data_IF_416600321672
#
_entry.id   IF_416600321672
#
_cell.length_a   1.000
_cell.length_b   1.000
_cell.length_c   1.000
_cell.angle_alpha   90.00
_cell.angle_beta   90.00
_cell.angle_gamma   90.00
#
_symmetry.space_group_name_H-M   'P 1'
#
loop_
_entity.id
_entity.type
_entity.pdbx_description
1 polymer ?
#
# COMPACT_ATOMS: atom_id res chain seq x y z
N UNK A 1 10.40 -14.65 16.02
CA UNK A 1 10.93 -13.45 15.29
C UNK A 1 10.36 -11.78 16.05
N UNK A 2 9.70 -11.63 16.76
CA UNK A 2 8.77 -10.72 17.27
C UNK A 2 10.32 -10.64 18.76
N UNK A 3 10.59 -11.41 19.43
CA UNK A 3 11.82 -11.38 20.50
C UNK A 3 12.86 -10.82 19.90
N UNK A 4 13.23 -11.54 18.74
CA UNK A 4 15.09 -10.92 18.25
C UNK A 4 14.75 -9.90 17.79
N UNK A 5 13.77 -9.19 17.43
CA UNK A 5 13.35 -7.67 16.71
C UNK A 5 12.84 -6.60 18.02
N UNK A 6 12.44 -7.18 19.07
CA UNK A 6 12.23 -6.26 20.19
C UNK A 6 13.91 -6.41 21.35
N UNK A 7 14.57 -7.45 21.18
CA UNK A 7 15.98 -7.00 21.23
C UNK A 7 16.60 -6.29 20.63
N UNK A 8 16.73 -6.24 19.20
CA UNK A 8 17.16 -5.54 18.28
C UNK A 8 17.07 -4.23 18.26
N UNK A 9 16.05 -3.61 19.53
CA UNK A 9 15.45 -2.27 19.54
C UNK A 9 14.53 -1.84 18.41
N UNK A 10 14.10 -2.39 17.92
CA UNK A 10 12.74 -1.97 17.26
C UNK A 10 11.29 -1.39 17.68
N UNK A 11 11.39 -0.15 17.07
CA UNK A 11 10.25 0.94 17.20
C UNK A 11 8.91 0.22 17.05
N UNK A 12 8.59 -0.32 16.59
CA UNK A 12 6.91 -0.87 15.70
C UNK A 12 7.02 -2.18 14.86
N UNK A 13 6.64 -2.92 14.98
CA UNK A 13 6.65 -4.33 14.77
C UNK A 13 4.87 -4.35 13.46
N UNK A 14 5.26 -4.28 12.08
CA UNK A 14 3.93 -4.67 11.70
C UNK A 14 3.51 -6.34 11.55
N UNK A 15 2.17 -6.70 12.14
CA UNK A 15 1.82 -7.87 12.20
C UNK A 15 0.93 -7.34 10.07
N UNK A 16 1.65 -7.91 9.12
CA UNK A 16 1.47 -7.73 7.95
C UNK A 16 0.85 -9.31 7.62
N UNK A 17 -0.79 -9.29 6.75
CA UNK A 17 -1.12 -10.56 6.05
C UNK A 17 -2.14 -9.89 5.02
N UNK A 18 -2.25 -11.20 3.83
CA UNK A 18 -3.42 -10.59 3.49
C UNK A 18 -4.78 -10.42 4.21
N UNK A 19 -5.50 -10.93 5.06
CA UNK A 19 -6.37 -10.54 5.49
C UNK A 19 -6.66 -10.07 7.32
N UNK A 20 -5.86 -8.97 7.54
CA UNK A 20 -5.56 -8.73 9.02
C UNK A 20 -7.07 -8.56 9.99
N UNK A 21 -8.08 -9.47 9.69
CA UNK A 21 -9.45 -9.28 10.28
C UNK A 21 -9.45 -11.01 9.99
N UNK A 22 -8.53 -11.30 10.38
CA UNK A 22 -8.71 -13.31 10.83
C UNK A 22 -8.11 -13.16 12.43
N UNK A 23 -8.79 -14.33 13.01
CA UNK A 23 -8.50 -14.40 14.35
C UNK A 23 -6.84 -14.32 14.62
N UNK A 24 -6.31 -15.27 14.05
CA UNK A 24 -5.02 -15.30 14.45
C UNK A 24 -4.27 -14.43 14.76
N UNK A 25 -4.26 -13.17 13.25
CA UNK A 25 -3.67 -11.63 12.96
C UNK A 25 -4.06 -11.30 14.42
N UNK A 26 -5.61 -11.31 15.07
CA UNK A 26 -6.16 -10.26 16.07
C UNK A 26 -5.45 -10.65 17.39
N UNK A 27 -5.40 -11.82 17.66
CA UNK A 27 -4.40 -12.89 18.71
C UNK A 27 -3.29 -12.47 18.75
N UNK A 28 -2.33 -12.27 17.87
CA UNK A 28 -0.97 -12.29 17.07
C UNK A 28 -0.55 -10.52 17.96
N UNK A 29 -1.72 -9.63 17.29
CA UNK A 29 -1.37 -8.03 18.14
C UNK A 29 -1.94 -8.55 19.54
N UNK A 30 -2.71 -8.69 19.51
CA UNK A 30 -3.05 -8.89 21.27
C UNK A 30 -1.69 -9.36 22.14
N UNK A 31 -0.84 -10.27 21.34
CA UNK A 31 -0.23 -11.54 22.55
C UNK A 31 1.20 -9.96 22.17
N UNK A 32 1.44 -9.34 21.14
CA UNK A 32 2.56 -8.78 20.97
C UNK A 32 2.69 -7.55 22.12
N UNK A 33 1.18 -6.63 22.19
CA UNK A 33 1.00 -5.93 23.24
C UNK A 33 1.27 -6.34 24.44
N UNK A 34 0.58 -6.85 24.63
CA UNK A 34 0.89 -7.91 26.47
C UNK A 34 1.87 -7.91 26.75
N UNK A 35 2.97 -8.45 25.69
CA UNK A 35 4.33 -9.00 26.58
C UNK A 35 5.25 -8.21 25.77
N UNK A 36 5.33 -6.76 24.80
CA UNK A 36 6.03 -5.88 24.66
C UNK A 36 5.40 -4.31 24.73
N UNK A 37 4.86 -4.31 25.64
CA UNK A 37 3.85 -3.09 25.87
C UNK A 37 4.60 -1.87 25.08
N UNK A 38 5.79 -1.97 25.25
CA UNK A 38 6.62 -0.70 25.13
C UNK A 38 7.03 -0.29 23.12
N UNK A 39 6.52 -1.75 22.57
CA UNK A 39 6.80 -1.37 20.62
C UNK A 39 5.43 -1.10 20.30
N UNK A 40 5.43 -0.45 19.06
CA UNK A 40 4.19 0.30 18.49
C UNK A 40 3.65 -1.16 17.48
N UNK A 41 2.56 -1.37 17.66
CA UNK A 41 1.88 -2.56 16.70
C UNK A 41 1.01 -2.44 15.52
N UNK A 42 1.33 -1.83 14.57
CA UNK A 42 0.45 -2.45 13.20
C UNK A 42 0.01 -3.17 12.99
N UNK A 43 -1.30 -3.12 12.59
CA UNK A 43 -2.28 -4.57 12.44
C UNK A 43 -2.75 -3.90 10.78
N UNK A 44 -2.44 -4.82 10.13
CA UNK A 44 -3.22 -5.16 8.10
C UNK A 44 -2.78 -6.69 7.64
N UNK A 45 -3.62 -6.90 6.38
CA UNK A 45 -4.36 -5.31 6.27
C UNK A 45 -5.81 -5.62 6.20
N UNK A 46 -6.41 -4.58 6.05
CA UNK A 46 -8.02 -4.46 5.74
C UNK A 46 -8.69 -3.29 5.24
N UNK A 47 -9.85 -4.09 4.91
CA UNK A 47 -10.96 -3.04 4.59
C UNK A 47 -11.81 -2.45 4.93
N UNK A 48 -12.52 -3.02 5.92
CA UNK A 48 -13.60 -2.61 6.51
C UNK A 48 -13.53 -1.83 7.87
N UNK A 49 -14.65 -0.84 8.78
CA UNK A 49 -14.61 0.05 9.68
C UNK A 49 -14.48 -1.37 10.94
N UNK A 50 -15.45 -2.75 10.95
CA UNK A 50 -15.30 -3.62 11.81
C UNK A 50 -14.31 -4.31 11.92
N UNK A 51 -13.31 -4.45 10.99
CA UNK A 51 -11.77 -4.86 10.83
C UNK A 51 -10.62 -3.90 11.96
N UNK A 52 -11.21 -2.65 11.12
CA UNK A 52 -10.28 -1.67 11.99
C UNK A 52 -10.37 -1.43 13.58
N UNK A 53 -12.01 -1.71 14.12
CA UNK A 53 -12.35 -1.79 15.51
C UNK A 53 -12.10 -3.28 16.17
N UNK A 54 -11.48 -3.96 15.55
CA UNK A 54 -11.29 -5.44 16.23
C UNK A 54 -9.36 -5.60 16.44
N UNK A 55 -8.79 -4.61 15.41
CA UNK A 55 -7.22 -4.65 15.38
C UNK A 55 -6.97 -3.49 16.98
N UNK A 56 -8.07 -2.42 16.16
CA UNK A 56 -7.89 -1.29 17.93
C UNK A 56 -8.75 -2.06 18.97
N UNK A 57 -9.39 -3.02 19.39
CA UNK A 57 -9.56 -3.27 20.50
C UNK A 57 -8.55 -4.97 20.86
N UNK A 58 -7.76 -4.97 19.68
CA UNK A 58 -6.86 -5.91 19.83
C UNK A 58 -5.65 -5.35 20.65
N UNK A 59 -5.36 -3.95 20.68
CA UNK A 59 -4.35 -3.04 21.23
C UNK A 59 -3.36 -2.50 19.87
N UNK A 60 -3.66 -2.73 18.78
CA UNK A 60 -3.12 -2.01 17.90
C UNK A 60 -3.17 -0.25 17.63
N UNK A 61 -1.52 0.25 17.52
CA UNK A 61 -1.61 1.55 17.78
C UNK A 61 -1.64 2.34 16.12
N UNK A 62 -1.55 1.50 15.19
CA UNK A 62 -2.09 1.34 14.03
C UNK A 62 -2.96 0.66 12.93
N UNK A 63 -3.38 0.91 11.87
CA UNK A 63 -3.81 -0.24 10.87
C UNK A 63 -3.31 -0.01 9.38
N UNK A 64 -3.28 -0.97 8.93
CA UNK A 64 -3.07 -0.84 6.92
C UNK A 64 -3.52 -1.12 6.56
N UNK A 65 -4.42 -0.51 5.55
CA UNK A 65 -5.49 -0.47 4.73
C UNK A 65 -5.38 -0.21 3.24
N UNK A 66 -6.09 -1.86 2.55
CA UNK A 66 -5.91 -2.26 1.68
C UNK A 66 -5.80 -3.51 1.07
N UNK A 67 -6.60 -3.79 0.26
CA UNK A 67 -7.27 -5.52 0.04
C UNK A 67 -7.09 -5.49 -1.52
N UNK A 68 -6.15 -5.66 -2.54
CA UNK A 68 -5.98 -6.28 -3.67
C UNK A 68 -5.73 -4.80 -4.75
N UNK A 69 -5.29 -3.58 -3.95
CA UNK A 69 -5.07 -2.50 -4.50
C UNK A 69 -3.75 -2.54 -5.38
N UNK A 70 -2.49 -3.44 -5.24
CA UNK A 70 -1.16 -3.38 -5.85
C UNK A 70 -1.58 -3.44 -7.22
N UNK A 71 -0.63 -3.08 -7.93
CA UNK A 71 -0.29 -3.00 -9.19
C UNK A 71 0.15 -5.01 -10.09
N UNK A 72 0.87 -5.45 -9.09
CA UNK A 72 1.26 -6.23 -9.01
C UNK A 72 0.72 -7.57 -8.10
N UNK A 73 -0.76 -7.40 -7.54
CA UNK A 73 -1.51 -8.18 -7.17
C UNK A 73 -2.95 -8.63 -7.73
N UNK A 74 -3.28 -9.84 -7.93
CA UNK A 74 -4.28 -10.47 -8.10
C UNK A 74 -5.13 -11.13 -6.90
N UNK A 75 -5.44 -10.91 -6.29
CA UNK A 75 -6.44 -11.05 -5.16
C UNK A 75 -7.87 -11.08 -5.72
N UNK A 76 -8.43 -9.81 -6.30
CA UNK A 76 -9.23 -9.24 -6.80
C UNK A 76 -10.12 -10.18 -8.05
N UNK A 77 -8.97 -11.07 -8.69
CA UNK A 77 -9.74 -11.56 -9.54
C UNK A 77 -9.49 -12.97 -9.00
N UNK A 78 -8.24 -13.35 -8.95
CA UNK A 78 -7.78 -15.10 -8.45
C UNK A 78 -9.34 -15.75 -7.28
N UNK A 79 -9.26 -14.73 -6.23
CA UNK A 79 -10.19 -15.12 -4.94
C UNK A 79 -11.41 -14.01 -4.76
N UNK A 80 -11.23 -13.62 -5.96
CA UNK A 80 -12.59 -12.59 -5.76
C UNK A 80 -12.90 -11.39 -4.58
N UNK A 81 -11.63 -10.85 -4.40
CA UNK A 81 -11.60 -10.80 -2.84
C UNK A 81 -11.36 -9.24 -3.10
N UNK A 82 -11.49 -8.03 -2.05
CA UNK A 82 -11.52 -6.80 -2.26
C UNK A 82 -12.25 -5.52 -2.33
N UNK A 83 -11.92 -4.60 -1.65
CA UNK A 83 -12.86 -3.09 -1.87
C UNK A 83 -11.59 -2.17 -3.22
N UNK A 84 -12.65 -0.97 -3.30
CA UNK A 84 -12.01 -0.02 -4.05
C UNK A 84 -11.17 0.43 -2.74
N UNK A 85 -10.00 1.35 -3.26
CA UNK A 85 -9.20 1.86 -2.00
C UNK A 85 -9.74 2.79 -1.51
N UNK A 86 -10.39 4.23 -2.08
CA UNK A 86 -11.08 5.29 -1.57
C UNK A 86 -11.93 4.80 -0.47
N UNK A 87 -12.57 3.80 -1.52
CA UNK A 87 -13.74 3.51 -0.08
C UNK A 87 -13.41 2.68 1.09
N UNK A 88 -12.49 1.46 1.20
CA UNK A 88 -11.67 1.22 1.92
C UNK A 88 -10.78 2.07 3.19
N UNK A 89 -10.52 2.86 2.79
CA UNK A 89 -9.82 3.95 3.57
C UNK A 89 -11.02 4.84 4.40
N UNK A 90 -12.21 5.40 3.57
CA UNK A 90 -13.38 6.18 4.25
C UNK A 90 -14.14 5.50 5.33
N UNK A 91 -14.10 4.02 5.22
CA UNK A 91 -14.67 2.90 5.93
C UNK A 91 -13.95 2.83 7.44
N UNK A 92 -12.47 2.86 7.07
CA UNK A 92 -11.99 2.79 8.42
C UNK A 92 -11.63 3.85 8.47
N UNK A 93 -11.87 5.09 8.27
CA UNK A 93 -11.39 6.16 8.79
C UNK A 93 -12.73 6.47 9.69
N UNK A 94 -13.95 6.46 8.82
CA UNK A 94 -14.87 6.61 9.99
C UNK A 94 -15.24 6.10 10.97
N UNK A 95 -14.63 4.57 11.01
CA UNK A 95 -14.98 3.65 12.10
C UNK A 95 -13.99 3.73 13.16
N UNK A 96 -13.07 4.23 12.86
CA UNK A 96 -11.69 4.88 13.78
C UNK A 96 -11.81 5.99 14.74
N UNK A 97 -11.98 7.06 13.59
CA UNK A 97 -12.32 8.56 14.47
C UNK A 97 -11.19 8.91 15.28
N UNK A 98 -10.48 8.71 14.70
CA UNK A 98 -9.48 9.39 14.79
C UNK A 98 -8.25 8.89 15.90
N UNK A 99 -8.63 7.61 16.49
CA UNK A 99 -8.30 6.63 17.65
C UNK A 99 -6.76 6.62 17.17
N UNK A 100 -6.14 5.99 16.56
CA UNK A 100 -5.32 5.45 15.96
C UNK A 100 -4.44 5.92 14.25
N UNK A 101 -3.73 6.07 13.93
CA UNK A 101 -3.47 6.45 12.66
C UNK A 101 -3.82 5.64 11.95
N UNK A 102 -3.87 5.78 10.48
CA UNK A 102 -4.40 4.72 9.35
C UNK A 102 -3.30 4.83 8.15
N UNK A 103 -2.86 3.75 7.66
CA UNK A 103 -1.86 3.54 6.49
C UNK A 103 -2.75 3.50 5.25
N UNK A 104 -2.48 4.08 4.39
CA UNK A 104 -3.01 3.76 3.09
C UNK A 104 -2.31 3.23 2.11
N UNK A 105 -2.20 1.73 2.45
CA UNK A 105 -1.24 0.76 1.35
C UNK A 105 -1.90 0.18 -0.06
N UNK A 106 -0.80 0.87 -0.95
CA UNK A 106 -1.33 0.42 -2.32
C UNK A 106 -2.45 1.31 -3.33
N UNK A 107 -2.21 0.94 -4.49
CA UNK A 107 -3.38 2.11 -5.52
C UNK A 107 -2.78 3.15 -5.52
N UNK A 108 -1.50 3.62 -5.33
CA UNK A 108 -1.41 5.14 -5.42
C UNK A 108 -0.06 5.00 -6.97
N UNK A 109 -0.33 5.54 -7.88
CA UNK A 109 0.20 5.58 -8.98
C UNK A 109 0.75 7.27 -9.39
N UNK A 110 0.01 7.89 -8.86
CA UNK A 110 0.63 9.34 -8.94
C UNK A 110 0.68 10.31 -7.51
N UNK A 111 1.03 11.93 -7.76
CA UNK A 111 1.03 12.22 -6.32
C UNK A 111 -0.98 12.55 -6.22
N UNK A 112 -0.96 12.85 -7.27
CA UNK A 112 -2.71 13.18 -6.68
C UNK A 112 -3.84 12.10 -6.03
N UNK A 113 -3.01 10.89 -5.96
CA UNK A 113 -3.83 9.53 -5.58
C UNK A 113 -3.24 9.91 -3.94
N UNK A 114 -2.38 9.70 -3.76
CA UNK A 114 -1.72 10.19 -2.49
C UNK A 114 -2.72 10.84 -1.54
N UNK A 115 -3.16 12.49 -2.46
CA UNK A 115 -3.28 13.63 -1.96
C UNK A 115 -5.04 12.84 -1.75
N UNK A 116 -5.75 12.12 -2.28
CA UNK A 116 -6.71 11.61 -2.43
C UNK A 116 -7.08 10.59 -1.27
N UNK A 117 -6.04 10.09 -0.46
CA UNK A 117 -6.01 8.96 0.66
C UNK A 117 -5.56 10.20 1.46
N UNK A 118 -4.54 10.51 1.77
CA UNK A 118 -4.67 11.75 2.51
C UNK A 118 -6.44 12.51 2.84
N UNK A 119 -6.80 12.89 2.09
CA UNK A 119 -8.33 13.34 2.26
C UNK A 119 -9.20 12.83 2.08
N UNK A 120 -9.14 10.78 1.98
CA UNK A 120 -10.32 10.70 2.57
C UNK A 120 -9.80 9.78 3.98
N UNK A 121 -9.25 9.96 4.87
CA UNK A 121 -8.77 9.74 6.45
C UNK A 121 -7.35 9.17 6.59
N UNK A 122 -6.60 8.73 5.48
CA UNK A 122 -5.35 8.52 5.89
C UNK A 122 -4.19 9.41 6.64
N UNK A 123 -3.48 9.24 7.15
CA UNK A 123 -2.42 9.51 8.32
C UNK A 123 -1.38 9.54 7.12
N UNK A 124 -1.12 8.28 6.93
CA UNK A 124 -0.01 7.79 5.65
C UNK A 124 0.16 7.26 4.47
N UNK A 125 1.09 7.30 3.88
CA UNK A 125 0.25 5.79 2.53
C UNK A 125 1.69 5.08 2.57
N UNK A 126 1.36 4.43 2.07
CA UNK A 126 2.68 3.12 1.29
C UNK A 126 2.51 2.28 0.26
N UNK A 127 3.55 3.05 -0.52
CA UNK A 127 3.26 2.48 -1.81
C UNK A 127 4.95 1.56 -2.37
N UNK A 128 4.04 0.63 -3.41
CA UNK A 128 5.28 -0.29 -3.89
C UNK A 128 5.89 -0.06 -5.34
N UNK A 129 4.98 0.23 -6.38
CA UNK A 129 4.79 0.52 -7.62
C UNK A 129 5.87 1.74 -7.60
N UNK A 130 5.85 2.70 -7.42
CA UNK A 130 6.44 3.82 -7.58
C UNK A 130 7.94 4.07 -7.59
N UNK A 131 8.24 3.11 -6.21
CA UNK A 131 9.14 2.86 -5.49
C UNK A 131 10.12 2.04 -6.71
N UNK A 132 9.76 0.67 -7.09
CA UNK A 132 10.20 -0.75 -7.31
C UNK A 132 11.26 -0.34 -8.23
N UNK A 133 10.78 0.69 -9.15
CA UNK A 133 12.38 1.47 -9.94
C UNK A 133 13.27 2.15 -10.18
N UNK A 134 13.44 2.46 -8.57
CA UNK A 134 14.35 3.32 -7.93
C UNK A 134 15.71 2.49 -7.76
N UNK A 135 16.96 2.97 -7.91
CA UNK A 135 18.18 2.94 -7.54
C UNK A 135 18.35 2.14 -6.34
N UNK A 136 17.78 2.91 -5.30
CA UNK A 136 17.26 2.17 -3.77
C UNK A 136 16.88 0.78 -3.22
N UNK A 137 15.71 0.36 -4.63
CA UNK A 137 14.82 -0.73 -4.46
C UNK A 137 15.65 -2.22 -4.62
N UNK A 138 15.16 -2.77 -4.34
CA UNK A 138 16.17 -4.50 -4.42
C UNK A 138 15.05 -5.11 -6.27
N UNK A 139 16.58 -5.79 -6.22
CA UNK A 139 16.02 -6.14 -7.63
C UNK A 139 17.09 -5.70 -8.68
N UNK A 140 17.13 -6.56 -10.01
CA UNK A 140 18.02 -6.56 -10.61
C UNK A 140 17.68 -5.79 -11.77
N UNK A 141 18.84 -4.88 -12.29
CA UNK A 141 18.34 -4.07 -13.39
C UNK A 141 18.55 -4.53 -14.83
N UNK A 142 17.15 -5.01 -15.35
CA UNK A 142 16.88 -5.44 -16.70
C UNK A 142 17.55 -4.44 -17.98
N UNK A 143 18.25 -4.85 -19.08
CA UNK A 143 18.45 -3.84 -20.59
C UNK A 143 17.58 -4.50 -21.34
N UNK A 144 16.34 -4.46 -21.74
CA UNK A 144 14.83 -4.56 -22.32
C UNK A 144 14.28 -3.42 -23.59
N UNK A 145 14.55 -4.14 -25.07
CA UNK A 145 14.12 -3.23 -25.84
C UNK A 145 14.12 -1.44 -25.92
N UNK A 146 15.68 -0.98 -25.38
CA UNK A 146 16.05 -0.17 -25.55
C UNK A 146 16.71 0.32 -24.92
N UNK A 147 15.63 0.03 -23.45
CA UNK A 147 15.67 0.64 -22.20
C UNK A 147 15.95 -0.15 -20.43
N UNK A 148 16.22 0.59 -19.13
CA UNK A 148 16.49 -0.23 -18.51
C UNK A 148 15.62 -0.56 -17.21
N UNK A 149 15.24 -1.39 -16.81
CA UNK A 149 13.79 -1.50 -15.78
C UNK A 149 14.21 -2.43 -14.69
N UNK A 150 13.35 -2.47 -13.52
CA UNK A 150 13.80 -3.67 -12.76
C UNK A 150 13.01 -4.82 -12.34
N UNK A 151 13.13 -5.67 -12.22
CA UNK A 151 12.26 -7.21 -11.35
C UNK A 151 11.50 -6.53 -10.26
N UNK A 152 10.62 -6.76 -10.39
CA UNK A 152 9.64 -5.99 -9.46
C UNK A 152 8.25 -7.47 -9.39
N UNK A 153 7.97 -8.16 -8.10
CA UNK A 153 7.32 -9.08 -7.89
C UNK A 153 6.32 -8.81 -6.63
N UNK A 154 5.43 -9.22 -6.52
CA UNK A 154 4.10 -9.16 -5.58
C UNK A 154 4.54 -10.45 -4.37
N UNK A 155 4.36 -10.23 -3.41
CA UNK A 155 4.66 -10.73 -1.85
C UNK A 155 3.33 -11.71 -2.07
N UNK A 156 2.98 -12.36 -2.99
CA UNK A 156 1.76 -13.49 -3.82
C UNK A 156 2.12 -13.95 -5.03
N UNK A 157 3.39 -13.95 -5.48
CA UNK A 157 3.66 -14.62 -6.90
C UNK A 157 4.57 -16.10 -6.20
N UNK A 158 4.43 -16.49 -7.06
CA UNK A 158 5.03 -18.11 -7.05
C UNK A 158 6.78 -17.55 -6.35
N UNK A 159 7.57 -16.98 -7.05
CA UNK A 159 8.86 -16.97 -6.72
C UNK A 159 8.69 -16.21 -5.46
N UNK A 160 8.06 -15.11 -4.89
CA UNK A 160 8.02 -14.62 -3.49
C UNK A 160 7.19 -15.78 -2.65
N UNK A 161 6.55 -16.53 -2.73
CA UNK A 161 5.76 -17.42 -2.12
C UNK A 161 6.67 -18.98 -1.94
N UNK A 162 7.73 -18.90 -2.80
CA UNK A 162 8.26 -20.75 -2.66
C UNK A 162 9.77 -20.63 -2.19
N UNK A 163 10.10 -19.30 -1.57
CA UNK A 163 11.50 -19.71 -0.94
C UNK A 163 11.62 -19.87 0.49
N UNK A 164 12.55 -20.58 0.94
CA UNK A 164 12.52 -21.07 2.55
C UNK A 164 12.22 -20.00 3.55
N UNK A 165 12.05 -18.25 3.25
CA UNK A 165 11.94 -17.58 4.31
C UNK A 165 10.62 -16.57 3.33
N UNK A 166 10.10 -17.82 2.50
CA UNK A 166 9.06 -16.93 1.35
C UNK A 166 7.71 -16.50 2.19
N UNK A 167 6.85 -15.59 1.31
CA UNK A 167 5.98 -14.78 1.89
C UNK A 167 4.42 -16.39 2.11
N UNK A 168 4.61 -17.30 1.52
CA UNK A 168 3.34 -18.41 1.44
C UNK A 168 1.95 -17.56 3.21
N UNK A 169 2.40 -17.91 4.52
CA UNK A 169 2.54 -17.76 5.59
C UNK A 169 1.38 -16.30 5.32
N UNK A 170 1.91 -15.02 4.59
CA UNK A 170 0.96 -14.44 4.78
C UNK A 170 0.01 -14.61 4.00
N UNK A 171 0.01 -15.31 3.26
CA UNK A 171 -1.58 -15.88 2.25
C UNK A 171 -2.48 -17.48 2.80
N UNK A 172 -2.14 -17.63 4.04
CA UNK A 172 -2.18 -18.89 4.82
C UNK A 172 -1.92 -20.05 3.60
N UNK A 173 -0.98 -20.17 3.38
CA UNK A 173 -0.50 -21.36 2.52
C UNK A 173 1.10 -21.93 3.02
N UNK A 174 1.20 -23.37 2.80
CA UNK A 174 2.05 -23.66 3.62
C UNK A 174 3.29 -23.87 2.30
N UNK A 175 4.22 -22.93 2.04
CA UNK A 175 6.01 -23.36 1.01
C UNK A 175 6.26 -24.77 1.65
N UNK A 176 5.80 -25.57 2.17
CA UNK A 176 6.92 -27.05 2.62
C UNK A 176 5.83 -27.76 1.87
N UNK A 177 4.36 -27.87 0.91
CA UNK A 177 3.78 -28.82 0.55
C UNK A 177 4.03 -28.63 -1.26
N UNK A 178 5.19 -28.03 -1.34
CA UNK A 178 5.85 -27.69 -2.81
C UNK A 178 5.09 -26.08 -3.64
N UNK A 179 5.84 -25.82 -4.72
CA UNK A 179 5.62 -24.79 -5.40
C UNK A 179 4.33 -24.89 -5.94
N UNK A 180 4.46 -26.23 -6.48
CA UNK A 180 3.37 -26.70 -7.55
C UNK A 180 1.49 -26.44 -6.96
N UNK A 181 1.32 -26.55 -5.20
CA UNK A 181 0.58 -26.93 -4.76
C UNK A 181 0.04 -25.29 -3.93
N UNK A 182 0.95 -24.29 -4.47
CA UNK A 182 0.74 -22.72 -4.23
C UNK A 182 -0.17 -22.38 -5.10
N UNK A 183 -1.29 -21.21 -4.48
CA UNK A 183 -2.56 -20.21 -5.53
C UNK A 183 -1.44 -19.36 -5.25
N UNK A 184 -1.01 -18.61 -6.46
CA UNK A 184 -0.83 -17.53 -6.41
C UNK A 184 -1.60 -16.33 -6.53
N UNK A 185 -1.41 -15.04 -5.64
CA UNK A 185 -2.31 -14.43 -5.80
C UNK A 185 -1.45 -12.94 -5.80
N UNK A 186 -0.58 -12.93 -6.88
CA UNK A 186 0.11 -11.76 -7.55
C UNK A 186 1.60 -12.23 -8.51
N UNK A 187 1.48 -11.15 -9.35
CA UNK A 187 2.31 -11.76 -10.73
C UNK A 187 3.88 -11.39 -10.49
N UNK A 188 5.01 -11.48 -11.33
CA UNK A 188 6.01 -11.33 -11.39
C UNK A 188 6.23 -10.54 -12.69
N UNK A 189 6.68 -9.83 -13.11
CA UNK A 189 7.22 -8.77 -13.91
C UNK A 189 8.39 -7.49 -13.76
N UNK A 190 8.31 -6.49 -14.71
CA UNK A 190 9.37 -5.27 -14.61
C UNK A 190 8.83 -4.19 -14.57
N UNK A 191 9.27 -2.87 -13.90
CA UNK A 191 9.04 -1.76 -13.78
C UNK A 191 10.31 -0.90 -14.61
N UNK A 192 9.52 0.22 -15.15
CA UNK A 192 10.69 0.97 -15.56
C UNK A 192 11.90 1.25 -14.79
N UNK A 193 13.18 1.80 -14.46
CA UNK A 193 14.08 2.42 -13.95
C UNK A 193 14.14 3.63 -13.60
N UNK A 194 14.06 4.18 -12.54
CA UNK A 194 13.68 5.58 -12.27
C UNK A 194 14.63 6.45 -11.72
N UNK A 195 15.50 5.29 -11.18
CA UNK A 195 17.18 6.35 -11.24
C UNK A 195 16.67 6.53 -9.25
N UNK A 196 17.73 7.61 -8.54
CA UNK A 196 17.57 7.98 -7.64
C UNK A 196 16.13 8.00 -6.59
N UNK A 197 15.42 7.22 -5.71
CA UNK A 197 14.18 7.87 -4.89
C UNK A 197 14.05 9.05 -4.77
N UNK A 198 15.30 10.30 -4.59
CA UNK A 198 14.64 11.19 -3.74
C UNK A 198 13.73 12.31 -5.31
N UNK A 199 14.42 11.68 -6.42
CA UNK A 199 13.63 12.68 -7.23
C UNK A 199 12.02 12.02 -7.14
N UNK A 200 11.61 11.06 -7.19
CA UNK A 200 10.44 10.47 -7.09
C UNK A 200 9.60 11.21 -5.63
N UNK A 201 10.24 11.18 -4.38
CA UNK A 201 9.59 11.53 -3.27
C UNK A 201 9.34 13.02 -3.45
N UNK A 202 10.12 13.64 -4.43
CA UNK A 202 10.45 15.03 -4.54
C UNK A 202 8.89 15.29 -5.63
N UNK A 203 8.65 14.66 -6.70
CA UNK A 203 8.11 15.03 -7.20
C UNK A 203 6.17 14.81 -6.47
N UNK A 204 6.39 13.71 -5.39
CA UNK A 204 5.29 13.19 -4.91
C UNK A 204 4.75 14.48 -3.75
N UNK A 205 6.05 14.55 -3.25
CA UNK A 205 5.76 16.04 -2.18
C UNK A 205 5.30 16.96 -2.71
N UNK A 206 5.46 17.41 -4.14
CA UNK A 206 5.30 18.42 -4.73
C UNK A 206 3.69 18.81 -5.07
N UNK A 207 3.09 17.44 -5.95
CA UNK A 207 1.73 17.27 -5.77
C UNK A 207 0.95 17.30 -4.65
N UNK A 208 1.27 17.03 -3.77
CA UNK A 208 0.64 16.69 -2.51
C UNK A 208 0.56 18.30 -2.14
N UNK A 209 1.96 19.03 -1.94
CA UNK A 209 1.84 20.30 -1.59
C UNK A 209 0.76 21.28 -2.76
N UNK A 210 0.72 21.25 -4.13
CA UNK A 210 -0.10 21.51 -4.78
C UNK A 210 -1.77 21.44 -4.50
N UNK A 211 -2.04 20.18 -4.09
CA UNK A 211 -3.69 19.57 -3.57
C UNK A 211 -3.80 20.02 -2.63
N UNK A 212 -2.83 20.70 -1.73
CA UNK A 212 -2.92 21.34 -0.20
C UNK A 212 -3.23 22.80 -0.77
N UNK A 213 -2.33 23.20 -1.86
CA UNK A 213 -2.93 25.20 -2.10
C UNK A 213 -4.00 25.08 -2.87
N UNK A 214 -4.40 24.20 -3.77
CA UNK A 214 -5.89 23.99 -4.54
C UNK A 214 -7.09 23.61 -3.23
N UNK A 215 -6.37 23.05 -2.02
CA UNK A 215 -8.20 23.43 -1.08
C UNK A 215 -7.94 23.78 0.23
N UNK A 216 -6.63 24.95 -0.06
CA UNK A 216 -6.67 26.07 0.92
C UNK A 216 -6.35 25.33 2.15
N UNK A 217 -5.65 23.63 2.54
CA UNK A 217 -5.01 23.46 3.40
C UNK A 217 -3.45 23.93 3.90
N UNK A 218 -3.58 24.21 4.95
CA UNK A 218 -1.86 24.81 5.80
C UNK A 218 -1.50 23.87 6.33
N UNK A 219 -2.39 22.92 6.67
CA UNK A 219 -1.54 21.31 7.23
C UNK A 219 -1.98 20.11 6.61
N UNK A 220 -1.18 19.25 6.92
CA UNK A 220 -1.96 17.96 6.46
C UNK A 220 -3.25 17.69 6.91
N UNK A 221 -3.76 18.18 7.96
CA UNK A 221 -5.25 17.72 9.20
C UNK A 221 -6.02 18.46 8.23
N UNK A 222 -5.92 19.59 7.81
CA UNK A 222 -7.01 20.69 7.09
C UNK A 222 -7.15 20.15 6.35
N UNK A 223 -6.11 19.32 5.08
CA UNK A 223 -6.33 18.14 4.12
C UNK A 223 -7.62 16.85 4.50
N UNK A 224 -7.25 16.32 5.50
CA UNK A 224 -8.20 15.17 5.57
C UNK A 224 -9.44 15.42 6.62
N UNK A 225 -9.39 16.87 6.74
CA UNK A 225 -11.02 17.18 7.81
C UNK A 225 -11.72 17.85 6.59
N UNK A 226 -11.26 18.71 5.84
CA UNK A 226 -12.16 19.76 5.10
C UNK A 226 -11.76 19.19 3.47
N UNK A 227 -11.23 18.40 2.78
CA UNK A 227 -11.22 17.81 1.09
C UNK A 227 -12.46 17.05 0.90
N UNK A 228 -13.03 17.67 -0.34
CA UNK A 228 -14.78 16.79 -0.94
C UNK A 228 -14.27 16.22 -2.23
N UNK A 229 -14.94 14.96 -1.83
CA UNK A 229 -15.18 14.23 -3.26
C UNK A 229 -16.01 14.63 -4.50
N UNK A 230 -15.89 14.30 -5.23
CA UNK A 230 -16.61 14.40 -6.50
C UNK A 230 -16.61 12.87 -7.26
N UNK A 231 -18.00 12.36 -7.31
CA UNK A 231 -17.43 10.50 -7.82
C UNK A 231 -17.43 10.92 -9.46
N UNK A 232 -16.76 10.71 -9.87
CA UNK A 232 -17.00 10.33 -11.63
C UNK A 232 -16.97 9.53 -12.35
N UNK A 233 -17.53 9.24 -13.56
CA UNK A 233 -17.46 8.34 -14.63
C UNK A 233 -15.91 8.13 -14.80
N UNK A 234 -16.16 6.73 -15.96
CA UNK A 234 -14.85 6.08 -16.78
C UNK A 234 -14.87 7.81 -17.95
N UNK A 235 -15.76 8.24 -18.14
CA UNK A 235 -15.62 9.55 -19.21
C UNK A 235 -14.99 10.30 -18.85
N UNK A 236 -15.16 10.56 -17.29
CA UNK A 236 -14.34 12.19 -16.34
C UNK A 236 -12.90 11.62 -15.93
N UNK A 237 -13.00 10.19 -16.11
CA UNK A 237 -11.46 9.65 -15.71
C UNK A 237 -10.85 9.90 -17.04
N UNK A 238 -11.42 9.34 -18.50
CA UNK A 238 -10.52 9.84 -19.60
C UNK A 238 -10.38 11.36 -20.01
N UNK A 239 -11.43 12.20 -19.32
CA UNK A 239 -11.16 13.57 -19.37
C UNK A 239 -10.06 14.39 -18.11
N UNK A 240 -9.92 13.44 -17.33
CA UNK A 240 -8.85 13.78 -16.23
C UNK A 240 -7.43 13.83 -16.61
N UNK A 241 -6.81 12.69 -17.74
CA UNK A 241 -5.83 12.34 -18.39
C UNK A 241 -5.84 13.48 -19.53
N UNK A 242 -4.71 13.75 -20.07
CA UNK A 242 -4.21 14.53 -21.47
C UNK A 242 -4.70 14.02 -22.76
N UNK A 243 -5.50 14.72 -23.50
CA UNK A 243 -6.23 14.11 -23.78
C UNK A 243 -6.59 15.09 -25.34
N UNK A 244 -6.33 14.75 -26.58
CA UNK A 244 -6.41 15.90 -27.72
C UNK A 244 -5.23 16.19 -27.94
N UNK A 245 -4.48 15.77 -27.48
CA UNK A 245 -3.06 16.21 -28.15
C UNK A 245 -1.50 15.40 -27.98
N UNK A 246 -0.60 15.14 -29.16
CA UNK A 246 0.58 14.43 -28.70
C UNK A 246 1.40 14.63 -28.01
N UNK A 247 2.26 14.07 -26.70
CA UNK A 247 2.63 14.31 -25.97
C UNK A 247 4.20 14.24 -26.69
N UNK A 248 4.89 15.05 -26.72
CA UNK A 248 6.75 15.28 -27.51
C UNK A 248 7.41 15.50 -26.07
N UNK A 249 7.07 15.72 -25.19
CA UNK A 249 8.19 15.94 -24.34
C UNK A 249 6.87 15.41 -22.54
N UNK A 250 7.36 14.01 -22.66
CA UNK A 250 6.96 13.67 -21.03
C UNK A 250 7.60 14.74 -19.76
N UNK A 251 6.56 14.96 -18.53
CA UNK A 251 6.57 15.55 -17.91
C UNK A 251 7.45 14.28 -16.83
N UNK A 252 7.86 15.41 -15.36
CA UNK A 252 8.63 13.83 -14.88
C UNK A 252 7.72 13.02 -13.70
N UNK A 253 6.45 13.71 -13.54
CA UNK A 253 5.20 13.04 -12.23
C UNK A 253 4.10 12.50 -13.41
N UNK A 254 4.29 12.84 -14.42
CA UNK A 254 2.84 12.34 -15.68
C UNK A 254 3.85 11.13 -16.42
N UNK A 255 2.87 10.50 -17.07
CA UNK A 255 3.23 9.47 -18.05
C UNK A 255 1.69 8.65 -18.01
N UNK A 256 1.35 8.14 -19.51
CA UNK A 256 0.31 7.75 -20.02
C UNK A 256 0.78 6.27 -19.91
N UNK A 257 -0.14 5.55 -19.09
CA UNK A 257 0.28 3.63 -18.55
C UNK A 257 0.30 3.25 -20.32
#
# INVERSE_FOLDING_TARGET
>A
RVEALVEAGVDAIVVDTAHGHSAGVIERVRWVKANYPQVQVIGGNIATGDAALALLDAGADAVKVGIGPGSICTTRIVAGIGMPQISAIDSVANALKDQIPLIADGGIRFSGDMAKAIGAGASTIMVGSLLAGTEEAPGEVEFFQGRYYKAYRGMGSLGAMAGATGSADRYFQDSKAGAEKLVPEGIEGRVPYKGPMGNIVHQMMGGLRSSMGYTGSSVIEDLRQNAKFVKITSAGMSESHVHDVTITKEAPNYRVG
#
